data_IF_093997075835
#
_entry.id   IF_093997075835
#
_cell.length_a   1.000
_cell.length_b   1.000
_cell.length_c   1.000
_cell.angle_alpha   90.00
_cell.angle_beta   90.00
_cell.angle_gamma   90.00
#
_symmetry.space_group_name_H-M   'P 1'
#
loop_
_entity.id
_entity.type
_entity.pdbx_description
1 polymer ?
#
# COMPACT_ATOMS: atom_id res chain seq x y z
N UNK A 1 -17.46 -3.80 -15.38
CA UNK A 1 -17.02 -2.85 -13.98
C UNK A 1 -15.90 -1.73 -14.43
N UNK A 2 -14.86 -2.27 -15.23
CA UNK A 2 -14.26 -1.38 -15.75
C UNK A 2 -14.21 -0.14 -16.29
N UNK A 3 -14.93 -0.80 -17.57
CA UNK A 3 -15.69 0.33 -17.98
C UNK A 3 -17.20 1.24 -17.52
N UNK A 4 -17.87 0.75 -16.44
CA UNK A 4 -18.41 1.77 -15.77
C UNK A 4 -17.81 2.25 -14.64
N UNK A 5 -16.68 2.07 -14.68
CA UNK A 5 -15.82 3.46 -13.83
C UNK A 5 -15.70 4.49 -14.66
N UNK A 6 -16.07 4.72 -15.77
CA UNK A 6 -15.81 5.79 -16.92
C UNK A 6 -14.28 6.21 -17.27
N UNK A 7 -12.88 5.28 -16.76
CA UNK A 7 -11.61 5.44 -16.44
C UNK A 7 -11.31 6.36 -15.20
N UNK A 8 -12.08 6.08 -14.34
CA UNK A 8 -11.75 6.77 -12.77
C UNK A 8 -11.15 5.56 -11.90
N UNK A 9 -9.78 5.54 -11.57
CA UNK A 9 -9.53 4.83 -10.59
C UNK A 9 -9.99 4.47 -9.26
N UNK A 10 -10.96 5.53 -8.59
CA UNK A 10 -11.39 5.48 -7.40
C UNK A 10 -12.98 5.05 -7.35
N UNK A 11 -13.45 5.20 -8.89
CA UNK A 11 -14.48 4.76 -9.04
C UNK A 11 -14.37 3.03 -8.93
N UNK A 12 -13.75 2.97 -9.93
CA UNK A 12 -13.48 1.31 -10.21
C UNK A 12 -13.00 0.60 -8.44
N UNK A 13 -12.22 0.95 -7.88
CA UNK A 13 -11.84 0.66 -6.48
C UNK A 13 -13.20 0.97 -5.70
N UNK A 14 -13.93 1.65 -5.91
CA UNK A 14 -15.25 2.00 -5.41
C UNK A 14 -16.00 0.43 -5.34
N UNK A 15 -16.41 0.70 -6.83
CA UNK A 15 -17.14 -0.86 -7.53
C UNK A 15 -16.78 -2.01 -6.68
N UNK A 16 -15.51 -2.27 -7.08
CA UNK A 16 -14.90 -3.53 -6.49
C UNK A 16 -14.89 -3.80 -5.09
N UNK A 17 -15.00 -2.80 -3.85
CA UNK A 17 -15.12 -2.98 -2.80
C UNK A 17 -16.76 -2.86 -2.07
N UNK A 18 -17.64 -2.24 -2.69
CA UNK A 18 -18.94 -2.31 -3.23
C UNK A 18 -19.70 -3.90 -3.35
N UNK A 19 -18.96 -3.89 -4.38
CA UNK A 19 -19.15 -5.84 -5.42
C UNK A 19 -18.66 -6.90 -4.07
N UNK A 20 -17.65 -7.01 -3.77
CA UNK A 20 -16.94 -8.35 -3.21
C UNK A 20 -16.77 -7.30 -1.74
N UNK A 21 -16.93 -8.28 -0.84
CA UNK A 21 -16.74 -8.42 0.93
C UNK A 21 -15.34 -8.51 1.19
N UNK A 22 -14.86 -9.12 0.25
CA UNK A 22 -13.14 -9.26 1.14
C UNK A 22 -12.30 -8.01 0.18
N UNK A 23 -13.56 -7.19 -0.24
CA UNK A 23 -12.20 -5.98 -0.72
C UNK A 23 -12.34 -4.73 -0.18
N UNK A 24 -13.50 -5.04 1.00
CA UNK A 24 -13.90 -3.70 2.30
C UNK A 24 -12.86 -3.84 3.50
N UNK A 25 -11.58 -3.76 2.71
CA UNK A 25 -10.22 -3.81 3.80
C UNK A 25 -10.36 -1.93 4.58
N UNK A 26 -11.02 -2.07 5.89
CA UNK A 26 -11.21 -0.95 6.51
C UNK A 26 -10.92 -1.39 8.20
N UNK A 27 -10.79 -0.16 8.81
CA UNK A 27 -10.36 -0.77 10.59
C UNK A 27 -11.00 0.87 11.18
N UNK A 28 -11.19 0.60 12.54
CA UNK A 28 -11.72 1.38 13.08
C UNK A 28 -10.04 1.68 14.41
N UNK A 29 -10.13 2.83 14.03
CA UNK A 29 -8.54 3.66 14.79
C UNK A 29 -8.93 4.51 15.97
N UNK A 30 -8.48 4.32 17.30
CA UNK A 30 -8.93 5.46 18.17
C UNK A 30 -10.11 6.19 18.08
N UNK A 31 -11.65 5.99 17.79
CA UNK A 31 -12.94 6.19 16.94
C UNK A 31 -12.97 6.55 15.79
N UNK A 32 -11.88 6.62 15.07
CA UNK A 32 -11.75 6.87 13.00
C UNK A 32 -12.08 6.06 12.14
N UNK A 33 -13.00 6.10 11.32
CA UNK A 33 -12.85 5.13 10.21
C UNK A 33 -11.35 4.95 9.32
N UNK A 34 -10.71 4.38 9.02
CA UNK A 34 -9.57 4.11 8.59
C UNK A 34 -9.81 3.02 7.19
N UNK A 35 -10.24 3.43 5.72
CA UNK A 35 -9.76 3.16 4.58
C UNK A 35 -8.78 2.59 4.16
N UNK A 36 -8.07 1.23 4.34
CA UNK A 36 -6.84 0.96 3.57
C UNK A 36 -7.09 0.44 2.05
N UNK A 37 -8.07 -0.11 1.85
CA UNK A 37 -8.79 -0.81 0.45
C UNK A 37 -8.03 -1.35 -0.27
N UNK A 38 -6.79 -2.46 0.25
CA UNK A 38 -5.64 -2.68 -0.44
C UNK A 38 -5.71 -3.61 -1.54
N UNK A 39 -6.83 -4.83 -1.33
CA UNK A 39 -7.14 -5.30 -2.76
C UNK A 39 -7.59 -5.12 -3.80
N UNK A 40 -8.32 -4.00 -3.55
CA UNK A 40 -9.34 -2.93 -4.42
C UNK A 40 -7.97 -2.18 -5.19
N UNK A 41 -6.96 -1.28 -4.22
CA UNK A 41 -6.12 -0.65 -4.77
C UNK A 41 -5.35 -1.50 -5.75
N UNK A 42 -5.09 -2.68 -5.42
CA UNK A 42 -4.43 -4.18 -6.17
C UNK A 42 -4.58 -4.23 -7.58
N UNK A 43 -6.27 -4.37 -7.32
CA UNK A 43 -7.15 -4.68 -9.08
C UNK A 43 -6.83 -3.59 -9.96
N UNK A 44 -6.79 -1.85 -9.26
CA UNK A 44 -7.04 -0.84 -10.20
C UNK A 44 -5.68 -0.84 -10.66
N UNK A 45 -4.29 -0.69 -10.00
CA UNK A 45 -3.00 -0.66 -9.97
C UNK A 45 -2.63 -1.88 -11.14
N UNK A 46 -2.82 -3.09 -11.28
CA UNK A 46 -2.94 -4.45 -12.12
C UNK A 46 -3.37 -4.05 -13.30
N UNK A 47 -4.90 -3.25 -13.68
CA UNK A 47 -5.31 -2.99 -14.61
C UNK A 47 -4.56 -1.72 -15.02
N UNK A 48 -4.14 -0.87 -14.45
CA UNK A 48 -3.53 0.44 -15.00
C UNK A 48 -2.34 -0.17 -15.79
N UNK A 49 -1.47 -1.16 -14.39
CA UNK A 49 0.05 -1.67 -15.10
C UNK A 49 -0.08 -2.63 -16.43
N UNK A 50 -1.01 -3.40 -16.38
CA UNK A 50 -1.41 -4.74 -17.39
C UNK A 50 -1.44 -3.55 -18.91
N UNK A 51 -2.08 -2.71 -19.15
CA UNK A 51 -2.31 -1.55 -19.95
C UNK A 51 -1.49 -0.75 -20.59
N UNK A 52 -0.40 -0.33 -19.49
CA UNK A 52 0.51 0.61 -19.57
C UNK A 52 -0.50 2.27 -19.28
N UNK A 53 -1.61 2.34 -18.22
CA UNK A 53 -2.00 3.51 -18.55
C UNK A 53 -3.05 4.11 -20.08
N UNK A 54 -2.90 3.27 -21.01
CA UNK A 54 -3.71 3.57 -21.76
C UNK A 54 -5.30 2.29 -22.01
N UNK A 55 -6.20 2.51 -23.05
CA UNK A 55 -7.02 1.77 -23.23
C UNK A 55 -7.99 1.50 -21.64
N UNK A 56 -8.09 0.57 -21.29
CA UNK A 56 -9.02 0.09 -19.93
C UNK A 56 -8.59 0.24 -19.54
N UNK A 57 -6.88 0.62 -19.00
CA UNK A 57 -6.11 1.09 -18.15
C UNK A 57 -5.76 2.89 -18.09
N UNK A 58 -6.54 3.69 -18.88
CA UNK A 58 -6.97 4.76 -19.01
C UNK A 58 -7.47 5.69 -17.29
N UNK A 59 -6.60 5.40 -16.52
CA UNK A 59 -7.45 6.40 -15.43
C UNK A 59 -7.30 7.41 -15.45
N UNK A 60 -7.87 8.92 -15.49
CA UNK A 60 -7.02 9.67 -14.77
C UNK A 60 -6.97 10.75 -14.03
N UNK A 61 -7.97 9.83 -12.79
CA UNK A 61 -7.33 9.77 -11.34
C UNK A 61 -5.95 9.17 -10.84
N UNK A 62 -5.16 8.47 -11.15
CA UNK A 62 -4.59 7.16 -10.91
C UNK A 62 -3.88 7.71 -9.68
N UNK A 63 -3.48 9.17 -9.60
CA UNK A 63 -2.89 9.30 -8.53
C UNK A 63 -3.16 9.47 -7.24
N UNK A 64 -4.86 9.11 -7.41
CA UNK A 64 -5.54 9.26 -5.78
C UNK A 64 -4.78 8.01 -5.62
N UNK A 65 -4.77 6.59 -5.85
CA UNK A 65 -4.40 5.79 -5.16
C UNK A 65 -3.02 5.97 -4.92
N UNK A 66 -2.91 4.96 -3.11
CA UNK A 66 -1.90 4.87 -2.42
C UNK A 66 -1.30 3.75 -3.00
N UNK A 67 -0.05 3.70 -2.29
CA UNK A 67 0.78 2.62 -2.22
C UNK A 67 -0.11 1.41 -1.54
N UNK A 68 0.21 0.05 -1.96
CA UNK A 68 -0.69 -1.01 -1.44
C UNK A 68 -0.17 -1.78 0.01
N UNK A 69 -1.26 -1.21 1.54
CA UNK A 69 -0.65 -1.60 2.83
C UNK A 69 -0.38 -2.99 2.79
N UNK A 70 0.72 -3.44 2.84
CA UNK A 70 0.72 -5.28 2.94
C UNK A 70 1.84 -5.32 3.84
N UNK A 71 2.39 -6.72 4.02
CA UNK A 71 3.27 -7.43 4.91
C UNK A 71 4.45 -7.15 4.53
N UNK A 72 5.02 -6.59 3.49
CA UNK A 72 6.49 -6.68 3.02
C UNK A 72 7.17 -5.30 2.71
N UNK A 73 6.33 -3.99 2.05
CA UNK A 73 6.50 -2.94 2.10
C UNK A 73 6.65 -2.83 3.39
N UNK A 74 6.30 -2.67 4.37
CA UNK A 74 6.83 -1.87 6.08
C UNK A 74 7.97 -2.63 6.59
N UNK A 75 8.32 -3.70 5.49
CA UNK A 75 9.78 -4.46 6.18
C UNK A 75 10.99 -3.87 5.25
N UNK A 76 10.45 -3.65 4.41
CA UNK A 76 11.28 -2.62 3.54
C UNK A 76 11.88 -1.45 3.91
N UNK A 77 10.63 -0.79 4.06
CA UNK A 77 10.76 0.59 4.68
C UNK A 77 11.41 0.68 6.42
N UNK A 78 11.77 -0.15 7.01
CA UNK A 78 12.35 -0.67 8.52
C UNK A 78 13.73 -0.99 8.13
N UNK A 79 13.89 -1.57 7.38
CA UNK A 79 15.60 -2.02 7.19
C UNK A 79 16.49 -0.17 6.26
N UNK A 80 15.22 0.36 5.75
CA UNK A 80 15.71 1.37 5.35
C UNK A 80 15.97 2.51 6.03
N UNK A 81 15.69 2.42 7.22
CA UNK A 81 15.50 3.63 8.20
C UNK A 81 14.24 4.79 8.41
N UNK A 82 13.45 3.91 7.78
CA UNK A 82 12.40 5.09 7.18
C UNK A 82 11.35 4.76 8.21
N UNK A 83 11.21 3.49 8.37
CA UNK A 83 10.10 3.53 9.42
C UNK A 83 10.59 2.71 10.85
N UNK A 84 10.14 2.59 12.09
CA UNK A 84 10.25 2.58 13.54
C UNK A 84 9.45 2.17 14.01
N UNK A 85 9.61 1.19 14.72
CA UNK A 85 8.42 0.60 15.61
C UNK A 85 9.11 0.50 17.38
N UNK A 86 7.93 0.80 18.38
CA UNK A 86 8.37 0.36 19.46
C UNK A 86 9.14 -0.45 19.96
N UNK A 87 10.23 -1.00 20.63
CA UNK A 87 10.47 -2.22 21.42
C UNK A 87 9.77 -3.18 21.54
N UNK A 88 8.29 -3.20 21.74
CA UNK A 88 7.17 -4.06 22.31
C UNK A 88 6.77 -4.60 20.89
N UNK A 89 6.42 -3.67 20.07
CA UNK A 89 6.06 -4.19 18.83
C UNK A 89 7.49 -4.81 17.80
N UNK A 90 8.25 -4.31 18.04
CA UNK A 90 9.44 -5.13 17.86
C UNK A 90 9.89 -5.99 18.16
N UNK A 91 9.84 -6.47 19.12
CA UNK A 91 9.74 -7.85 19.95
C UNK A 91 8.52 -8.75 20.05
N UNK A 92 7.40 -8.60 19.72
CA UNK A 92 6.33 -9.48 18.76
C UNK A 92 6.28 -9.93 17.52
N UNK A 93 7.19 -8.93 16.69
CA UNK A 93 7.66 -9.05 15.15
C UNK A 93 8.61 -10.57 15.01
N UNK A 94 9.06 -10.49 15.98
CA UNK A 94 10.54 -10.95 16.25
C UNK A 94 10.16 -12.33 16.44
N UNK A 95 9.46 -12.22 17.81
CA UNK A 95 8.42 -13.76 18.15
C UNK A 95 7.57 -14.10 16.99
N UNK A 96 7.35 -13.76 15.60
CA UNK A 96 6.58 -14.23 15.37
C UNK A 96 4.93 -14.10 16.10
N UNK A 97 4.70 -13.56 16.65
CA UNK A 97 3.36 -13.67 17.20
C UNK A 97 2.26 -12.83 16.31
N UNK A 98 0.99 -13.36 16.52
CA UNK A 98 -0.20 -12.94 16.06
C UNK A 98 -0.33 -11.72 16.28
N UNK A 99 -0.59 -10.67 15.58
CA UNK A 99 -0.74 -8.99 15.58
C UNK A 99 -2.57 -9.13 14.94
N UNK A 100 -3.36 -9.21 15.69
CA UNK A 100 -4.57 -9.40 15.80
C UNK A 100 -5.11 -7.83 14.45
N UNK A 101 -5.94 -8.91 13.54
CA UNK A 101 -6.21 -8.01 12.11
C UNK A 101 -7.35 -7.25 13.20
N UNK A 102 -7.09 -5.26 12.78
CA UNK A 102 -7.80 -4.19 12.82
C UNK A 102 -7.41 -3.91 14.63
N UNK A 103 -6.23 -4.23 15.13
CA UNK A 103 -5.52 -4.01 16.13
C UNK A 103 -4.83 -2.80 16.31
N UNK A 104 -4.46 -1.74 17.02
CA UNK A 104 -4.21 -0.56 16.89
C UNK A 104 -2.75 -0.35 16.39
N UNK A 105 -1.70 -1.84 16.72
CA UNK A 105 -0.71 -2.15 16.09
C UNK A 105 -0.36 -2.33 14.38
N UNK A 106 -1.99 -3.32 14.16
CA UNK A 106 -1.74 -3.58 12.55
C UNK A 106 -2.08 -2.44 11.71
N UNK A 107 -3.20 -2.04 12.22
CA UNK A 107 -3.62 -0.75 11.78
C UNK A 107 -2.36 0.60 11.89
N UNK A 108 -1.57 0.58 12.44
CA UNK A 108 -0.13 2.07 12.65
C UNK A 108 0.55 1.33 11.63
N UNK A 109 1.06 -0.17 11.69
CA UNK A 109 1.74 -0.17 10.67
C UNK A 109 1.18 0.19 9.19
N UNK A 110 0.40 -0.58 8.94
CA UNK A 110 -0.17 -0.48 7.77
C UNK A 110 -0.43 0.85 7.36
N UNK A 111 -0.66 2.17 7.88
CA UNK A 111 -1.35 3.16 7.78
C UNK A 111 -0.07 4.24 7.62
N UNK A 112 0.78 3.66 8.63
CA UNK A 112 1.85 4.76 8.82
C UNK A 112 2.77 4.42 7.51
N UNK A 113 3.06 2.91 6.66
CA UNK A 113 3.33 2.39 5.76
C UNK A 113 3.07 3.13 4.74
N UNK A 114 1.55 3.55 4.52
CA UNK A 114 1.20 4.72 3.15
C UNK A 114 1.65 5.72 3.84
N UNK A 115 1.47 6.63 4.79
CA UNK A 115 2.18 7.59 4.44
C UNK A 115 3.52 8.10 4.58
N UNK A 116 4.33 6.70 4.70
CA UNK A 116 5.90 6.74 4.33
C UNK A 116 6.57 6.97 2.91
N UNK A 117 5.36 6.30 2.73
CA UNK A 117 5.56 6.13 0.59
C UNK A 117 5.31 7.07 0.10
N UNK A 118 4.30 7.76 0.43
CA UNK A 118 3.90 9.26 0.36
C UNK A 118 5.15 10.55 0.77
N UNK A 119 5.67 10.17 1.60
CA UNK A 119 6.80 11.07 1.79
C UNK A 119 7.79 10.61 0.78
N UNK A 120 8.29 9.38 0.84
CA UNK A 120 8.94 9.48 0.04
C UNK A 120 9.06 9.47 -1.60
N UNK A 121 7.74 9.52 -2.13
CA UNK A 121 7.10 10.39 -3.20
C UNK A 121 7.27 11.80 -3.16
N UNK A 122 7.35 12.51 -2.56
CA UNK A 122 7.43 14.54 -1.79
C UNK A 122 9.01 14.24 -1.88
N UNK A 123 9.28 13.22 -1.22
CA UNK A 123 11.07 13.86 -1.57
C UNK A 123 11.79 13.72 -2.72
N UNK A 124 11.15 12.38 -3.36
CA UNK A 124 11.42 12.61 -4.60
C UNK A 124 11.17 13.71 -5.68
N UNK A 125 9.93 14.06 -5.44
CA UNK A 125 9.30 15.01 -6.28
C UNK A 125 10.33 16.52 -5.93
N UNK A 126 10.77 16.70 -5.17
CA UNK A 126 11.59 17.57 -4.25
C UNK A 126 12.99 17.29 -5.12
N UNK A 127 13.63 16.46 -4.88
CA UNK A 127 14.94 16.09 -5.51
C UNK A 127 15.11 16.28 -6.61
N UNK A 128 14.08 15.83 -7.87
CA UNK A 128 14.18 16.22 -9.18
C UNK A 128 13.03 17.51 -9.64
N UNK A 129 12.89 18.18 -9.08
CA UNK A 129 12.18 20.05 -9.08
C UNK A 129 13.12 19.99 -10.15
N UNK A 130 12.68 20.68 -12.01
CA UNK A 130 13.11 21.42 -12.69
C UNK A 130 14.01 20.80 -13.47
N UNK A 131 14.13 19.26 -12.99
CA UNK A 131 14.91 18.50 -14.26
C UNK A 131 13.91 17.83 -15.48
N UNK A 132 12.62 18.08 -15.64
CA UNK A 132 11.77 17.38 -16.42
C UNK A 132 11.66 16.00 -15.96
N UNK A 133 12.44 15.62 -15.28
CA UNK A 133 12.05 14.19 -15.22
C UNK A 133 9.90 13.52 -14.71
N UNK A 134 9.82 12.61 -15.14
CA UNK A 134 8.56 12.10 -14.85
C UNK A 134 8.56 11.42 -13.31
N UNK A 135 7.96 11.80 -12.48
CA UNK A 135 7.58 11.20 -10.83
C UNK A 135 7.03 10.37 -11.51
N UNK A 136 7.00 9.46 -10.00
CA UNK A 136 6.18 7.89 -10.18
C UNK A 136 5.22 8.43 -9.10
N UNK A 137 4.18 7.50 -10.11
CA UNK A 137 2.81 7.34 -8.75
C UNK A 137 2.89 6.60 -7.51
N UNK A 138 1.99 6.86 -6.86
CA UNK A 138 2.56 6.02 -5.17
C UNK A 138 2.31 4.21 -5.50
N UNK A 139 1.72 3.65 -6.45
CA UNK A 139 1.67 2.46 -7.20
C UNK A 139 2.74 2.00 -7.93
N UNK A 140 3.83 2.39 -8.65
CA UNK A 140 5.04 2.87 -8.98
C UNK A 140 5.99 2.25 -7.77
N UNK A 141 6.03 3.28 -6.38
CA UNK A 141 7.21 2.75 -5.52
C UNK A 141 6.41 1.60 -5.04
N UNK A 142 5.28 1.31 -4.60
CA UNK A 142 4.88 0.47 -4.11
C UNK A 142 5.62 -1.06 -5.19
N UNK A 143 5.36 -0.89 -6.12
CA UNK A 143 6.40 -2.01 -6.93
C UNK A 143 7.37 -2.45 -6.68
N UNK A 144 8.06 -1.07 -6.80
CA UNK A 144 9.74 -1.12 -6.76
C UNK A 144 10.23 -1.82 -5.84
N UNK A 145 9.48 -0.98 -4.27
CA UNK A 145 9.60 -1.11 -3.18
C UNK A 145 9.29 -2.88 -2.50
N UNK A 146 8.25 -3.32 -3.15
CA UNK A 146 7.88 -4.47 -3.03
C UNK A 146 8.92 -5.79 -3.71
N UNK A 147 9.04 -5.31 -4.90
CA UNK A 147 10.29 -6.05 -5.66
C UNK A 147 11.92 -5.90 -5.04
N UNK A 148 12.37 -5.11 -3.93
CA UNK A 148 13.22 -4.86 -3.09
C UNK A 148 13.16 -6.19 -2.34
N UNK A 149 11.73 -5.74 -2.00
CA UNK A 149 11.43 -6.46 -0.52
C UNK A 149 11.66 -8.58 -0.84
N UNK A 150 11.61 -8.49 -2.00
CA UNK A 150 11.36 -9.32 -2.37
C UNK A 150 12.90 -10.31 -3.33
N UNK A 151 13.85 -10.03 -3.36
CA UNK A 151 15.15 -10.02 -3.74
C UNK A 151 15.79 -10.10 -2.37
N UNK A 152 15.21 -9.58 -1.53
CA UNK A 152 15.65 -9.72 -0.13
C UNK A 152 15.31 -10.67 0.87
N UNK A 153 14.37 -11.20 0.20
CA UNK A 153 13.21 -12.36 1.18
C UNK A 153 13.44 -12.56 2.19
N UNK A 154 14.98 -13.48 2.07
CA UNK A 154 15.82 -14.44 3.04
C UNK A 154 16.61 -13.51 3.61
N UNK A 155 17.35 -12.46 3.62
CA UNK A 155 18.13 -11.38 4.47
C UNK A 155 17.53 -10.21 5.11
N UNK A 156 15.61 -10.11 5.28
CA UNK A 156 14.79 -9.65 5.97
C UNK A 156 14.37 -9.95 7.29
N UNK A 157 14.14 -9.24 8.41
CA UNK A 157 13.70 -9.70 9.74
C UNK A 157 12.30 -9.93 9.16
N UNK A 158 11.60 -10.91 10.73
CA UNK A 158 10.02 -10.89 10.27
C UNK A 158 9.01 -10.15 10.03
N UNK A 159 8.34 -10.45 9.19
CA UNK A 159 7.12 -9.46 9.11
C UNK A 159 5.86 -9.57 10.14
N UNK A 160 5.42 -8.45 10.04
CA UNK A 160 4.57 -8.74 11.18
C UNK A 160 3.14 -9.63 10.69
N UNK A 161 2.66 -10.43 11.83
CA UNK A 161 1.74 -11.72 11.77
C UNK A 161 0.52 -11.41 11.72
N UNK A 162 -0.58 -11.20 10.35
CA UNK A 162 -1.85 -11.18 10.56
C UNK A 162 -2.84 -11.88 10.31
N UNK A 163 -3.76 -12.27 10.80
CA UNK A 163 -4.33 -13.48 9.77
C UNK A 163 -5.98 -13.03 9.40
N UNK A 164 -5.77 -12.51 8.24
CA UNK A 164 -6.92 -11.65 7.32
C UNK A 164 -7.20 -12.46 6.19
N UNK A 165 -8.47 -11.54 5.59
CA UNK A 165 -8.64 -11.90 4.35
C UNK A 165 -8.37 -11.14 3.41
N UNK A 166 -7.57 -9.43 4.00
CA UNK A 166 -7.49 -8.41 3.36
C UNK A 166 -5.74 -8.48 2.68
N UNK A 167 -5.33 -9.18 3.04
CA UNK A 167 -3.92 -9.80 2.52
C UNK A 167 -3.31 -10.27 1.59
#
# INVERSE_FOLDING_TARGET
>A
MVEAAGGSALTLMQLVAQLFSGFRDHAVYKGHQVFLYKRAQIFVGDVYGAFGGEGLGAFWDIDQLTMFADYRVPVVLRNMGILSYSDELVAKVERKEIIPAGSEEEVEIRACTVVAVERLREAIAHKFRGTGAQLPHAIQLDWWLWEIGEQNRQNHPPHHRTLTIFY
#
